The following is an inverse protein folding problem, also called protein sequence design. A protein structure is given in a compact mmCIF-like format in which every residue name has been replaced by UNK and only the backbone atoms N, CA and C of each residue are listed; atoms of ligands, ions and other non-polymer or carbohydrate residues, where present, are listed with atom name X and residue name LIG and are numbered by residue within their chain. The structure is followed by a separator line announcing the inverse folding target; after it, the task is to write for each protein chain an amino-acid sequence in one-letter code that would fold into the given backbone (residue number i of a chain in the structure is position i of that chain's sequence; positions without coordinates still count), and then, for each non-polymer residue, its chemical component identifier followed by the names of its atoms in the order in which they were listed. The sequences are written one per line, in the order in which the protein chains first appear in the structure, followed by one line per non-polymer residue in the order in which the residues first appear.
data_IF_212049943561
#
_entry.id   IF_212049943561
#
_cell.length_a   1.000
_cell.length_b   1.000
_cell.length_c   1.000
_cell.angle_alpha   90.00
_cell.angle_beta   90.00
_cell.angle_gamma   90.00
#
_symmetry.space_group_name_H-M   'P 1'
#
loop_
_entity.id
_entity.type
_entity.pdbx_description
1 polymer ?
#
# COMPACT_ATOMS: atom_id res chain seq x y z
N UNK A 1 2.84 -18.52 4.49
CA UNK A 1 2.55 -18.09 5.69
C UNK A 1 2.71 -18.69 6.65
N UNK A 2 3.21 -19.29 7.30
CA UNK A 2 3.17 -20.37 8.63
C UNK A 2 1.95 -19.34 9.56
N UNK A 3 1.68 -20.95 10.71
CA UNK A 3 0.25 -19.91 11.38
C UNK A 3 1.14 -19.10 12.30
N UNK A 4 2.58 -19.20 12.62
CA UNK A 4 3.21 -18.06 13.64
C UNK A 4 3.47 -17.07 12.92
N UNK A 5 4.04 -16.73 12.21
CA UNK A 5 3.83 -15.88 11.43
C UNK A 5 2.74 -14.86 11.17
N UNK A 6 1.05 -15.43 10.63
CA UNK A 6 0.90 -15.44 10.78
C UNK A 6 -0.04 -14.23 12.40
N UNK A 7 0.28 -14.87 13.37
CA UNK A 7 0.06 -14.44 14.77
C UNK A 7 0.72 -13.77 14.94
N UNK A 8 2.12 -13.29 14.84
CA UNK A 8 3.24 -12.31 15.00
C UNK A 8 2.29 -11.33 13.96
N UNK A 9 1.85 -10.72 12.76
CA UNK A 9 1.95 -10.22 11.96
C UNK A 9 0.70 -9.11 12.63
N UNK A 10 -0.23 -10.20 12.98
CA UNK A 10 -1.77 -10.04 13.45
C UNK A 10 -1.39 -8.94 14.88
N UNK A 11 -1.14 -10.00 15.74
CA UNK A 11 -0.47 -9.40 16.69
C UNK A 11 0.20 -7.87 17.00
N UNK A 12 1.01 -7.81 15.73
CA UNK A 12 2.12 -6.39 15.45
C UNK A 12 0.90 -5.70 15.31
N UNK A 13 0.34 -5.93 14.31
CA UNK A 13 -1.04 -4.73 13.88
C UNK A 13 -1.52 -4.86 14.51
N UNK A 14 -2.52 -5.42 15.75
CA UNK A 14 -3.04 -5.15 16.77
C UNK A 14 -2.08 -3.91 18.26
N UNK A 15 -1.50 -4.10 17.88
CA UNK A 15 -0.42 -3.18 19.10
C UNK A 15 -0.11 -2.24 18.46
N UNK A 16 0.19 -2.14 17.23
CA UNK A 16 0.31 -0.59 16.77
C UNK A 16 -0.98 -0.11 16.16
N UNK A 17 -2.21 -0.52 15.92
CA UNK A 17 -3.31 0.21 16.09
C UNK A 17 -3.68 0.63 17.01
N UNK A 18 -3.38 -0.29 18.07
CA UNK A 18 -4.08 0.42 19.43
C UNK A 18 -3.47 1.46 19.73
N UNK A 19 -2.03 1.42 19.89
CA UNK A 19 -0.83 2.62 20.38
C UNK A 19 -0.90 3.55 19.42
N UNK A 20 -1.37 3.78 17.84
CA UNK A 20 -1.27 4.89 17.32
C UNK A 20 -3.30 5.74 17.58
N UNK A 21 -3.85 4.72 18.05
CA UNK A 21 -5.27 4.80 18.38
C UNK A 21 -5.60 5.61 19.52
N UNK A 22 -4.72 5.17 20.53
CA UNK A 22 -4.57 5.83 21.85
C UNK A 22 -3.95 7.43 21.99
N UNK A 23 -2.67 7.01 21.42
CA UNK A 23 -1.57 7.88 21.18
C UNK A 23 -1.90 8.92 19.47
N UNK A 24 -2.65 9.67 19.09
CA UNK A 24 -2.99 9.82 18.29
C UNK A 24 -1.38 10.60 17.12
N UNK A 25 -0.81 11.60 18.63
CA UNK A 25 0.02 12.46 17.71
C UNK A 25 1.31 11.83 17.53
N UNK A 26 1.50 10.35 18.03
CA UNK A 26 2.80 9.73 17.39
C UNK A 26 2.69 9.87 15.96
N UNK A 27 2.11 9.86 15.23
CA UNK A 27 1.95 9.95 13.78
C UNK A 27 2.28 11.12 13.21
N UNK A 28 2.18 12.22 14.13
CA UNK A 28 2.03 13.61 13.60
C UNK A 28 3.99 13.87 14.24
N UNK A 29 4.59 13.22 15.59
CA UNK A 29 5.58 13.33 15.82
C UNK A 29 6.76 12.01 15.02
N UNK A 30 5.98 11.55 14.35
CA UNK A 30 6.84 10.36 13.06
C UNK A 30 7.27 11.33 11.79
N UNK A 31 5.80 11.81 11.41
CA UNK A 31 5.98 12.69 10.24
C UNK A 31 6.65 13.77 10.27
N UNK A 32 7.13 14.89 11.70
CA UNK A 32 7.27 15.44 11.53
C UNK A 32 9.35 15.23 11.51
N UNK A 33 9.40 14.18 11.69
CA UNK A 33 10.92 13.85 11.73
C UNK A 33 11.42 14.03 9.99
N UNK A 34 10.35 14.30 9.23
CA UNK A 34 10.53 14.48 7.82
C UNK A 34 9.79 15.49 7.25
N UNK A 35 9.60 16.50 8.11
CA UNK A 35 8.88 17.75 8.10
C UNK A 35 10.78 18.79 8.00
N UNK A 36 10.27 19.64 7.29
CA UNK A 36 11.43 20.91 7.15
C UNK A 36 10.38 22.31 7.45
N UNK A 37 11.00 22.65 9.10
CA UNK A 37 10.22 23.85 9.50
C UNK A 37 10.39 25.12 8.43
N UNK A 38 12.17 25.15 7.97
CA UNK A 38 12.91 26.47 7.15
C UNK A 38 11.86 26.34 5.74
N UNK A 39 12.15 25.37 4.88
CA UNK A 39 11.57 25.33 3.82
C UNK A 39 9.43 24.75 3.47
N UNK A 40 8.95 25.28 4.78
CA UNK A 40 7.94 24.49 4.75
C UNK A 40 7.21 23.20 4.47
N UNK A 41 8.33 22.15 4.00
CA UNK A 41 8.32 21.15 3.00
C UNK A 41 8.67 19.85 3.71
N UNK A 42 8.20 18.70 3.08
CA UNK A 42 8.78 17.35 2.75
C UNK A 42 9.84 16.95 2.37
N UNK A 43 10.90 17.30 2.58
CA UNK A 43 12.33 17.23 1.53
C UNK A 43 12.33 16.25 0.59
N UNK A 44 11.49 15.20 0.84
CA UNK A 44 11.45 13.89 0.03
C UNK A 44 11.25 14.07 -0.63
N UNK A 45 10.13 14.53 -0.91
CA UNK A 45 8.72 14.81 -1.84
C UNK A 45 9.66 15.52 -3.24
N UNK A 46 10.67 16.53 -2.72
CA UNK A 46 11.52 17.53 -4.10
C UNK A 46 12.89 16.54 -4.14
N UNK A 47 12.92 15.40 -3.79
CA UNK A 47 14.45 14.40 -4.02
C UNK A 47 13.78 13.33 -5.55
N UNK A 48 14.08 13.79 -6.66
CA UNK A 48 14.01 13.11 -7.75
C UNK A 48 14.42 11.52 -7.46
N UNK A 49 15.55 11.33 -6.54
CA UNK A 49 16.33 10.02 -6.23
C UNK A 49 14.72 9.10 -5.57
N UNK A 50 14.67 9.89 -4.82
CA UNK A 50 13.40 9.11 -3.97
C UNK A 50 12.17 9.15 -4.76
N UNK A 51 11.79 9.97 -5.13
CA UNK A 51 10.99 9.49 -7.00
C UNK A 51 11.71 8.58 -7.60
N UNK A 52 12.36 8.25 -8.19
CA UNK A 52 12.99 7.17 -9.00
C UNK A 52 12.98 5.56 -7.98
N UNK A 53 13.48 5.85 -7.04
CA UNK A 53 13.25 5.00 -6.24
C UNK A 53 12.00 4.25 -5.82
N UNK A 54 11.00 5.24 -5.68
CA UNK A 54 9.45 4.60 -5.31
C UNK A 54 9.23 4.26 -6.85
N UNK A 55 9.08 4.62 -7.79
CA UNK A 55 8.53 4.34 -8.77
C UNK A 55 9.64 2.77 -9.23
N UNK A 56 10.14 2.84 -9.20
CA UNK A 56 10.86 1.02 -9.05
C UNK A 56 10.82 0.33 -8.45
N UNK A 57 9.90 0.86 -7.64
CA UNK A 57 9.59 -0.63 -6.28
C UNK A 57 8.02 -0.48 -6.82
N UNK A 58 7.29 0.50 -7.26
CA UNK A 58 6.14 -0.01 -8.03
C UNK A 58 6.13 -0.89 -9.31
N UNK A 59 7.54 -0.39 -10.07
CA UNK A 59 7.28 -1.05 -11.32
C UNK A 59 7.84 -2.84 -11.09
N UNK A 60 8.57 -3.00 -9.81
CA UNK A 60 8.86 -4.02 -9.77
C UNK A 60 7.50 -4.99 -9.40
N UNK A 61 6.80 -4.57 -8.42
CA UNK A 61 5.43 -5.01 -8.25
C UNK A 61 4.64 -5.74 -9.68
N UNK A 62 4.58 -4.44 -10.65
CA UNK A 62 3.90 -4.95 -11.96
C UNK A 62 4.30 -5.35 -12.32
N UNK A 63 5.76 -5.92 -12.76
CA UNK A 63 6.52 -6.72 -13.25
C UNK A 63 6.65 -8.15 -12.76
N UNK A 64 5.82 -8.18 -11.90
CA UNK A 64 5.41 -9.43 -10.90
C UNK A 64 3.91 -9.93 -11.57
N UNK A 65 3.23 -9.12 -11.32
CA UNK A 65 1.89 -8.99 -12.14
C UNK A 65 1.81 -9.45 -13.29
N UNK A 66 2.64 -9.19 -14.23
CA UNK A 66 2.66 -8.92 -15.69
C UNK A 66 2.74 -10.20 -16.08
N UNK A 67 3.49 -11.33 -15.81
CA UNK A 67 2.90 -12.56 -16.29
C UNK A 67 1.54 -13.24 -16.13
N UNK A 68 1.62 -13.34 -14.81
CA UNK A 68 -0.67 -13.12 -14.83
C UNK A 68 -1.56 -13.01 -15.69
N UNK A 69 -1.27 -10.96 -16.04
CA UNK A 69 -1.84 -10.33 -16.98
C UNK A 69 -1.53 -11.41 -18.58
N UNK A 70 -0.40 -11.33 -18.70
CA UNK A 70 -0.12 -11.61 -19.75
C UNK A 70 -0.62 -13.14 -20.45
N UNK A 71 -0.62 -14.01 -19.62
CA UNK A 71 -1.11 -15.56 -19.47
C UNK A 71 -2.68 -15.59 -19.56
N UNK A 72 -3.03 -14.88 -19.02
CA UNK A 72 -5.00 -14.42 -19.09
C UNK A 72 -5.12 -13.91 -20.61
N UNK A 73 -4.41 -13.15 -20.86
CA UNK A 73 -4.86 -12.38 -22.36
C UNK A 73 -4.07 -13.08 -23.37
N UNK A 74 -2.85 -13.83 -23.53
CA UNK A 74 -3.09 -14.92 -24.35
C UNK A 74 -4.25 -16.08 -24.39
N UNK A 75 -4.25 -16.47 -23.25
CA UNK A 75 -5.85 -17.52 -23.44
C UNK A 75 -7.03 -16.91 -23.81
N UNK A 76 -7.40 -15.59 -23.67
CA UNK A 76 -8.07 -15.24 -24.46
C UNK A 76 -8.15 -15.35 -25.94
N UNK A 77 -6.88 -14.62 -26.19
CA UNK A 77 -6.64 -14.92 -27.89
C UNK A 77 -6.23 -15.86 -28.58
N UNK A 78 -5.94 -17.43 -27.40
CA UNK A 78 -5.90 -18.35 -28.03
C UNK A 78 -6.18 -19.57 -27.39
N UNK A 79 -7.72 -20.06 -27.10
CA UNK A 79 -8.28 -20.30 -25.66
C UNK A 79 -7.72 -22.12 -26.21
N UNK A 80 -7.04 -22.29 -27.24
CA UNK A 80 -6.68 -23.88 -27.56
C UNK A 80 -5.07 -24.22 -26.73
N UNK A 81 -4.08 -23.23 -26.37
CA UNK A 81 -2.85 -23.32 -25.94
C UNK A 81 -3.48 -23.43 -24.37
N UNK A 82 -2.56 -24.43 -23.77
CA UNK A 82 -2.55 -24.94 -22.62
C UNK A 82 -1.84 -23.29 -21.95
N UNK A 83 -2.12 -23.21 -20.54
CA UNK A 83 -2.26 -21.91 -19.79
C UNK A 83 -0.40 -22.02 -19.07
N UNK A 84 0.63 -20.79 -19.51
CA UNK A 84 1.72 -20.87 -18.79
C UNK A 84 2.21 -21.13 -17.29
N UNK A 85 1.08 -20.40 -16.63
CA UNK A 85 0.61 -20.41 -15.50
C UNK A 85 -0.72 -20.84 -14.70
N UNK A 86 -0.17 -21.70 -13.80
CA UNK A 86 -1.59 -22.58 -13.33
C UNK A 86 -2.89 -21.32 -13.13
N UNK A 87 -4.11 -21.77 -13.69
CA UNK A 87 -5.04 -20.80 -13.01
C UNK A 87 -5.58 -19.94 -12.14
N UNK A 88 -5.26 -21.01 -10.91
CA UNK A 88 -5.78 -20.59 -9.84
C UNK A 88 -4.10 -19.24 -9.44
N UNK A 89 -2.78 -19.79 -9.53
CA UNK A 89 -1.95 -18.98 -9.34
C UNK A 89 -2.02 -17.25 -10.09
N UNK A 90 -3.01 -17.21 -11.51
CA UNK A 90 -3.16 -16.23 -12.36
C UNK A 90 -4.54 -15.57 -11.34
N UNK A 91 -5.25 -16.35 -10.89
CA UNK A 91 -6.58 -15.47 -9.90
C UNK A 91 -5.93 -15.02 -8.57
N UNK A 92 -5.40 -16.07 -7.96
CA UNK A 92 -4.76 -16.18 -6.61
C UNK A 92 -3.91 -14.09 -6.79
N UNK A 93 -2.88 -14.11 -7.84
CA UNK A 93 -2.27 -12.77 -8.29
C UNK A 93 -3.10 -12.10 -8.35
N UNK A 94 -4.23 -11.96 -9.30
CA UNK A 94 -4.79 -10.59 -10.15
C UNK A 94 -6.02 -10.21 -8.79
N UNK A 95 -6.43 -11.31 -8.54
CA UNK A 95 -8.05 -10.88 -7.15
C UNK A 95 -7.00 -10.39 -6.13
N UNK A 96 -5.56 -10.74 -5.92
CA UNK A 96 -5.13 -10.17 -4.36
C UNK A 96 -4.45 -8.94 -5.13
N UNK A 97 -4.23 -8.49 -6.04
CA UNK A 97 -3.39 -7.21 -6.11
C UNK A 97 -4.64 -6.06 -6.50
N UNK A 98 -5.89 -6.48 -6.98
CA UNK A 98 -6.72 -5.71 -7.67
C UNK A 98 -7.68 -5.43 -5.89
N UNK A 99 -8.10 -6.60 -5.39
CA UNK A 99 -8.29 -5.68 -4.11
C UNK A 99 -7.70 -5.25 -3.24
N UNK A 100 -6.32 -5.48 -3.03
CA UNK A 100 -5.40 -4.88 -1.83
C UNK A 100 -5.07 -3.46 -2.38
N UNK A 101 -4.32 -3.29 -3.72
CA UNK A 101 -3.79 -2.19 -4.48
C UNK A 101 -4.92 -0.96 -5.32
N UNK A 102 -6.43 -1.99 -5.27
CA UNK A 102 -7.22 -1.26 -6.06
C UNK A 102 -8.55 -0.85 -5.41
N UNK A 103 -9.42 -1.64 -4.98
CA UNK A 103 -10.02 -2.05 -4.33
C UNK A 103 -10.49 -1.54 -2.90
N UNK A 104 -9.51 -1.99 -2.13
CA UNK A 104 -9.67 -1.60 -0.76
C UNK A 104 -9.06 -0.48 -0.61
N UNK A 105 -7.83 -0.04 -1.11
CA UNK A 105 -7.35 1.33 -1.03
C UNK A 105 -7.72 2.15 -1.72
N UNK A 106 -7.60 2.60 -3.12
CA UNK A 106 -8.22 3.64 -3.91
C UNK A 106 -9.71 3.87 -3.86
N UNK A 107 -10.60 2.71 -3.82
CA UNK A 107 -12.17 2.57 -3.97
C UNK A 107 -12.61 2.93 -2.80
N UNK A 108 -12.27 2.12 -1.73
CA UNK A 108 -12.77 2.68 -0.35
C UNK A 108 -12.46 3.38 0.30
N UNK A 109 -11.37 3.12 0.81
CA UNK A 109 -10.36 3.95 2.08
C UNK A 109 -10.01 5.17 1.53
N UNK A 110 -9.44 5.46 0.24
CA UNK A 110 -9.09 6.78 -0.35
C UNK A 110 -10.28 7.94 -0.77
N UNK A 111 -11.24 7.28 -0.63
CA UNK A 111 -12.69 7.59 -1.26
C UNK A 111 -13.48 8.01 0.34
N UNK A 112 -13.51 7.05 0.94
CA UNK A 112 -14.29 7.46 1.95
C UNK A 112 -14.06 7.73 3.38
N UNK A 113 -12.63 7.64 3.84
CA UNK A 113 -11.75 8.08 4.76
C UNK A 113 -11.16 9.11 4.78
N UNK A 114 -12.08 10.30 4.94
CA UNK A 114 -11.64 11.55 4.97
C UNK A 114 -10.24 11.75 5.68
N UNK A 115 -9.46 11.03 6.38
CA UNK A 115 -7.93 11.51 7.00
C UNK A 115 -7.52 12.43 6.34
N UNK A 116 -7.00 13.54 6.48
CA UNK A 116 -6.00 14.38 5.91
C UNK A 116 -4.65 13.91 5.56
N UNK A 117 -3.59 14.27 4.96
CA UNK A 117 -2.08 13.95 4.55
C UNK A 117 -1.49 14.75 5.74
N UNK A 118 -0.65 14.41 6.48
CA UNK A 118 0.83 15.48 6.72
C UNK A 118 1.26 16.45 6.21
N UNK A 119 0.60 16.78 4.88
CA UNK A 119 1.35 17.76 4.12
C UNK A 119 0.42 18.95 4.35
N UNK A 120 -1.09 18.43 4.32
CA UNK A 120 -2.46 19.61 4.43
C UNK A 120 -2.90 19.32 5.56
N UNK A 121 -1.86 19.31 6.54
CA UNK A 121 -2.62 19.20 7.98
C UNK A 121 -1.82 20.77 8.81
N UNK A 122 -2.61 21.39 9.58
CA UNK A 122 -2.11 22.52 10.60
C UNK A 122 -0.82 22.47 11.45
N UNK A 123 -0.86 21.80 11.66
CA UNK A 123 0.75 20.99 12.03
C UNK A 123 2.13 21.28 11.21
N UNK A 124 1.91 21.15 9.82
CA UNK A 124 2.59 20.94 8.93
C UNK A 124 2.63 22.24 7.79
N UNK A 125 1.40 23.07 8.05
CA UNK A 125 1.55 24.44 7.96
C UNK A 125 0.03 24.22 6.03
N UNK A 126 -0.39 23.28 6.95
CA UNK A 126 -1.85 22.99 5.43
C UNK A 126 -2.80 23.48 6.83
N UNK A 127 -3.91 23.45 6.17
CA UNK A 127 -5.65 24.06 6.95
C UNK A 127 -6.42 23.29 7.05
N UNK A 128 -6.14 22.21 7.08
CA UNK A 128 -6.94 21.00 7.45
C UNK A 128 -6.91 20.91 9.20
N UNK A 129 -7.66 20.29 10.24
CA UNK A 129 -6.92 19.74 10.62
C UNK A 129 -6.61 18.24 11.08
N UNK A 130 -5.76 17.99 11.85
CA UNK A 130 -5.60 16.39 11.75
C UNK A 130 -6.03 15.56 12.91
N UNK A 131 -6.40 14.63 12.12
CA UNK A 131 -7.56 13.82 12.16
C UNK A 131 -6.97 11.97 12.61
N UNK A 132 -7.01 11.56 13.74
CA UNK A 132 -6.86 10.29 14.04
C UNK A 132 -6.94 9.41 12.87
N UNK A 133 -6.06 8.20 13.20
CA UNK A 133 -6.32 7.15 11.28
C UNK A 133 -7.49 6.22 11.74
N UNK A 134 -8.05 6.24 12.74
CA UNK A 134 -9.15 5.57 12.93
C UNK A 134 -11.09 6.37 13.11
N UNK A 135 -10.82 7.42 12.67
CA UNK A 135 -11.74 8.62 12.65
C UNK A 135 -12.03 9.21 11.11
N UNK A 136 -13.07 8.74 10.33
CA UNK A 136 -13.44 9.04 8.74
C UNK A 136 -13.05 10.16 8.70
N UNK A 137 -14.21 11.02 9.32
CA UNK A 137 -14.96 12.19 9.36
C UNK A 137 -13.63 13.42 8.95
N UNK A 138 -12.80 13.14 8.48
CA UNK A 138 -12.00 14.46 8.04
C UNK A 138 -12.54 14.96 7.26
N UNK A 139 -11.75 15.93 6.80
CA UNK A 139 -11.78 17.48 5.67
C UNK A 139 -11.35 16.91 4.55
N UNK A 140 -10.88 15.90 4.05
CA UNK A 140 -10.01 15.66 2.78
C UNK A 140 -11.31 14.60 1.58
N UNK A 141 -11.15 15.28 1.03
CA UNK A 141 -12.33 15.00 -0.32
C UNK A 141 -12.04 13.98 -1.10
N UNK A 142 -10.53 13.79 -1.69
CA UNK A 142 -10.36 12.65 -2.65
C UNK A 142 -8.82 12.23 -2.53
N UNK A 143 -8.10 10.97 -2.72
CA UNK A 143 -7.18 10.58 -2.29
C UNK A 143 -6.25 10.95 -1.35
N UNK A 144 -7.45 10.54 -0.23
CA UNK A 144 -6.72 10.94 1.38
C UNK A 144 -5.63 9.63 1.98
N UNK A 145 -5.18 10.55 3.07
CA UNK A 145 -3.98 9.08 4.02
C UNK A 145 -4.03 7.96 3.83
N UNK A 146 -5.64 7.47 4.17
CA UNK A 146 -5.43 6.11 4.85
C UNK A 146 -6.01 5.06 3.44
N UNK A 147 -5.51 4.31 3.28
CA UNK A 147 -4.18 3.25 4.27
C UNK A 147 -3.54 3.43 2.52
N UNK A 148 -1.94 4.02 2.55
CA UNK A 148 -1.14 3.97 1.26
C UNK A 148 -1.24 3.17 0.32
N UNK A 149 -1.55 3.40 -0.83
CA UNK A 149 -1.45 2.52 -1.54
C UNK A 149 0.00 1.80 -2.18
N UNK A 150 0.42 2.32 -2.63
CA UNK A 150 2.35 1.98 -2.15
C UNK A 150 2.51 1.04 -1.33
N UNK A 151 2.24 1.38 0.15
CA UNK A 151 2.18 -0.04 0.85
C UNK A 151 1.63 -0.88 0.77
N UNK A 152 0.72 -0.90 0.03
CA UNK A 152 -0.21 -1.76 -0.13
C UNK A 152 0.02 -2.85 -1.64
N UNK A 153 0.84 -2.32 -2.00
CA UNK A 153 1.45 -2.99 -3.61
C UNK A 153 2.31 -3.25 -3.09
N UNK A 154 3.74 -3.02 -2.36
CA UNK A 154 4.57 -3.58 -1.74
C UNK A 154 4.52 -4.83 -0.89
N UNK A 155 3.65 -4.45 -0.04
CA UNK A 155 2.99 -5.40 0.70
C UNK A 155 2.59 -6.95 -0.08
N UNK A 156 1.61 -6.88 -1.16
CA UNK A 156 1.41 -7.61 -2.35
C UNK A 156 2.44 -8.47 -2.57
N UNK A 157 3.55 -7.92 -3.03
CA UNK A 157 5.01 -8.71 -3.43
C UNK A 157 4.69 -10.15 -2.56
N UNK A 158 4.33 -10.29 -0.92
CA UNK A 158 4.32 -11.67 -0.85
C UNK A 158 3.69 -12.62 -1.43
N UNK A 159 2.25 -12.05 -2.14
CA UNK A 159 1.94 -12.89 -2.86
C UNK A 159 2.61 -13.77 -4.07
N UNK A 160 3.08 -13.15 -4.65
CA UNK A 160 3.96 -14.17 -5.78
C UNK A 160 4.97 -15.00 -4.69
N UNK A 161 5.43 -14.54 -4.08
CA UNK A 161 6.67 -15.14 -2.62
C UNK A 161 6.29 -16.53 -2.43
N UNK A 162 4.93 -16.67 -1.78
CA UNK A 162 4.17 -17.65 -1.38
C UNK A 162 4.16 -18.91 -2.90
N UNK A 163 4.21 -18.25 -3.77
CA UNK A 163 3.97 -19.71 -4.75
C UNK A 163 5.26 -19.99 -5.93
N UNK A 164 6.32 -18.84 -5.17
CA UNK A 164 7.67 -19.35 -5.81
C UNK A 164 8.07 -21.02 -5.12
N UNK A 165 8.47 -22.02 -5.63
CA UNK A 165 8.62 -23.41 -5.09
C UNK A 165 10.02 -23.01 -3.71
N UNK A 166 10.12 -24.09 -3.01
CA UNK A 166 10.67 -23.94 -2.04
C UNK A 166 12.32 -23.65 -2.25
N UNK A 167 13.36 -23.35 -1.40
CA UNK A 167 14.43 -23.65 -2.24
C UNK A 167 15.46 -24.89 -2.39
N UNK A 168 16.12 -24.49 -3.33
CA UNK A 168 16.39 -25.74 -4.01
C UNK A 168 17.54 -26.29 -2.33
N UNK A 169 17.06 -27.36 -1.62
CA UNK A 169 18.35 -28.00 -1.19
C UNK A 169 19.33 -29.18 -1.42
#
# INVERSE_FOLDING_TARGET
MNRTGLFIALSLALVIGVVFGIYPELDLKLAALFYDPATRSFPLKLNDWAGYARDGAMSVAWGLALPAIAALVVKLFRPTRPLLISGRAIVFLLVTMTLSAGVLTNLTFKSYWGRPRPVVVTEFGGDLPFVPWWDPRGGCGRNCSFFSGEGATAFWTFAPAALAPPAWR
#
